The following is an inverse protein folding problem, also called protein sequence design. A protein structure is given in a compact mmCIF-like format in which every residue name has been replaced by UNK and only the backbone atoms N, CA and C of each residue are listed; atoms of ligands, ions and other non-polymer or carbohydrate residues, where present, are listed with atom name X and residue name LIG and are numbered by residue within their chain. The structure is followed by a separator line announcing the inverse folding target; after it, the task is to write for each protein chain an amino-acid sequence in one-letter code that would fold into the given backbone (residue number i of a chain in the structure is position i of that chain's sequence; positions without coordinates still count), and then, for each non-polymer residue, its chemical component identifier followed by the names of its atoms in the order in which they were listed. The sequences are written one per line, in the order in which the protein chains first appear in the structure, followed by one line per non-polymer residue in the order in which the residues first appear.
data_IF_929855729200
#
_entry.id   IF_929855729200
#
_cell.length_a   1.000
_cell.length_b   1.000
_cell.length_c   1.000
_cell.angle_alpha   90.00
_cell.angle_beta   90.00
_cell.angle_gamma   90.00
#
_symmetry.space_group_name_H-M   'P 1'
#
loop_
_entity.id
_entity.type
_entity.pdbx_description
1 polymer ?
#
# COMPACT_ATOMS: atom_id res chain seq x y z
N UNK A 1 12.22 6.29 -27.28
CA UNK A 1 11.32 5.63 -27.17
C UNK A 1 10.26 6.55 -27.22
N UNK A 2 8.79 6.25 -27.44
CA UNK A 2 8.30 6.93 -27.84
C UNK A 2 7.34 7.55 -26.75
N UNK A 3 7.32 8.73 -26.27
CA UNK A 3 6.64 9.26 -25.18
C UNK A 3 5.12 9.42 -25.51
N UNK A 4 4.25 8.54 -24.89
CA UNK A 4 2.84 8.01 -25.22
C UNK A 4 1.87 9.48 -24.77
N UNK A 5 1.72 10.25 -25.70
CA UNK A 5 0.49 11.08 -24.90
C UNK A 5 -0.36 10.92 -24.18
N UNK A 6 -0.52 10.73 -22.68
CA UNK A 6 -1.28 10.99 -21.94
C UNK A 6 -2.77 11.85 -22.40
N UNK A 7 -3.46 10.99 -22.96
CA UNK A 7 -4.77 11.45 -23.27
C UNK A 7 -5.79 12.08 -22.34
N UNK A 8 -5.70 13.44 -22.04
CA UNK A 8 -6.57 13.81 -20.65
C UNK A 8 -7.41 13.64 -20.21
N UNK A 9 -8.43 13.02 -20.73
CA UNK A 9 -10.14 12.58 -20.68
C UNK A 9 -10.24 11.38 -20.64
N UNK A 10 -9.90 9.76 -19.91
CA UNK A 10 -10.14 8.75 -20.42
C UNK A 10 -11.21 7.96 -19.46
N UNK A 11 -12.46 8.30 -19.17
CA UNK A 11 -13.02 7.77 -18.60
C UNK A 11 -13.32 6.53 -19.03
N UNK A 12 -12.97 5.41 -18.25
CA UNK A 12 -12.58 4.02 -18.67
C UNK A 12 -14.02 3.63 -18.12
N UNK A 13 -15.10 2.69 -19.15
CA UNK A 13 -16.36 2.00 -18.36
C UNK A 13 -15.62 0.34 -18.08
N UNK A 14 -16.04 0.03 -16.97
CA UNK A 14 -15.52 -1.07 -16.86
C UNK A 14 -16.93 -2.11 -15.55
N UNK A 15 -16.88 -3.42 -16.33
CA UNK A 15 -17.84 -4.16 -15.71
C UNK A 15 -17.83 -4.60 -14.40
N UNK A 16 -18.14 -4.87 -13.60
CA UNK A 16 -17.76 -5.89 -12.40
C UNK A 16 -18.84 -6.45 -11.86
N UNK A 17 -18.66 -7.70 -11.14
CA UNK A 17 -19.70 -8.71 -10.53
C UNK A 17 -19.99 -8.22 -9.13
N UNK A 18 -20.81 -8.54 -8.60
CA UNK A 18 -21.33 -7.61 -7.39
C UNK A 18 -22.18 -8.78 -6.58
N UNK A 19 -22.47 -8.87 -5.28
CA UNK A 19 -23.63 -9.87 -4.68
C UNK A 19 -24.58 -8.71 -5.07
N UNK A 20 -25.74 -9.31 -5.36
CA UNK A 20 -27.42 -8.30 -4.82
C UNK A 20 -27.56 -7.87 -4.31
N UNK A 21 -27.42 -7.82 -2.78
CA UNK A 21 -27.42 -7.40 -1.85
C UNK A 21 -26.73 -6.49 -1.43
N UNK A 22 -25.17 -6.59 -1.72
CA UNK A 22 -24.40 -5.24 -1.57
C UNK A 22 -24.58 -4.14 -2.46
N UNK A 23 -24.92 -4.36 -3.84
CA UNK A 23 -25.05 -3.66 -4.96
C UNK A 23 -26.20 -3.03 -4.69
N UNK A 24 -27.58 -3.69 -3.96
CA UNK A 24 -28.94 -2.74 -3.06
C UNK A 24 -28.36 -1.89 -1.88
N UNK A 25 -27.35 -2.33 -0.89
CA UNK A 25 -26.45 -1.22 -0.31
C UNK A 25 -26.13 -0.18 -0.48
N UNK A 26 -25.02 -0.53 -1.98
CA UNK A 26 -24.46 0.37 -2.06
C UNK A 26 -25.35 1.74 -2.77
N UNK A 27 -26.02 0.89 -3.97
CA UNK A 27 -27.33 1.89 -4.57
C UNK A 27 -28.22 2.54 -3.68
N UNK A 28 -28.14 2.14 -3.01
CA UNK A 28 -29.17 3.00 -2.17
C UNK A 28 -28.82 4.04 -1.11
N UNK A 29 -27.10 3.89 -0.49
CA UNK A 29 -26.58 4.82 -0.11
C UNK A 29 -26.10 6.06 -0.98
N UNK A 30 -25.79 5.49 -2.26
CA UNK A 30 -25.33 6.25 -3.38
C UNK A 30 -26.32 7.46 -3.69
N UNK A 31 -28.02 6.63 -3.84
CA UNK A 31 -29.16 7.58 -3.99
C UNK A 31 -28.83 8.62 -3.46
N UNK A 32 -29.05 8.02 -1.51
CA UNK A 32 -28.98 8.80 0.01
C UNK A 32 -28.40 9.91 -0.23
N UNK A 33 -26.68 10.20 -0.68
CA UNK A 33 -26.05 11.07 -0.14
C UNK A 33 -25.82 11.49 -1.88
N UNK A 34 -26.82 11.77 -3.07
CA UNK A 34 -26.69 12.25 -4.25
C UNK A 34 -25.53 12.00 -5.22
N UNK A 35 -24.86 11.21 -5.17
CA UNK A 35 -24.09 10.12 -5.93
C UNK A 35 -24.22 9.60 -7.07
N UNK A 36 -23.64 9.22 -8.21
CA UNK A 36 -23.59 8.06 -8.57
C UNK A 36 -22.69 6.66 -8.63
N UNK A 37 -23.71 5.29 -8.74
CA UNK A 37 -22.86 4.31 -7.97
C UNK A 37 -21.61 4.52 -8.82
N UNK A 38 -21.38 4.47 -10.11
CA UNK A 38 -19.43 4.90 -10.57
C UNK A 38 -18.68 5.73 -9.75
N UNK A 39 -19.50 6.70 -9.08
CA UNK A 39 -18.45 8.14 -8.30
C UNK A 39 -18.12 7.09 -6.92
N UNK A 40 -19.37 6.42 -6.22
CA UNK A 40 -19.08 5.82 -5.05
C UNK A 40 -18.02 4.81 -5.31
N UNK A 41 -18.46 4.48 -5.95
CA UNK A 41 -17.31 2.81 -5.68
C UNK A 41 -15.74 4.12 -6.15
N UNK A 42 -15.44 4.91 -6.69
CA UNK A 42 -14.33 5.58 -7.50
C UNK A 42 -13.54 6.26 -6.01
N UNK A 43 -14.45 6.67 -5.45
CA UNK A 43 -14.27 7.44 -3.89
C UNK A 43 -13.77 6.23 -3.00
N UNK A 44 -14.38 5.30 -3.10
CA UNK A 44 -14.07 3.81 -1.96
C UNK A 44 -13.06 3.43 -2.34
N UNK A 45 -12.72 3.19 -3.50
CA UNK A 45 -11.34 2.76 -4.13
C UNK A 45 -10.47 3.56 -4.17
N UNK A 46 -10.67 4.64 -4.69
CA UNK A 46 -9.16 5.88 -3.92
C UNK A 46 -9.02 5.67 -2.40
N UNK A 47 -9.51 6.41 -1.64
CA UNK A 47 -9.89 6.14 -0.40
C UNK A 47 -8.96 4.41 0.01
N UNK A 48 -9.45 3.33 -0.28
CA UNK A 48 -8.73 2.42 0.00
C UNK A 48 -7.20 2.08 -0.56
N UNK A 49 -6.89 2.62 -1.51
CA UNK A 49 -5.30 2.33 -2.12
C UNK A 49 -5.00 3.67 -1.41
N UNK A 50 -5.30 5.13 -1.02
CA UNK A 50 -4.92 5.73 -0.02
C UNK A 50 -4.60 5.52 1.37
N UNK A 51 -5.22 4.28 1.82
CA UNK A 51 -5.10 3.69 3.38
C UNK A 51 -4.08 2.54 3.10
N UNK A 52 -3.95 2.08 1.95
CA UNK A 52 -3.05 1.21 1.86
C UNK A 52 -1.52 1.82 1.59
N UNK A 53 -1.24 2.61 0.28
CA UNK A 53 -0.15 3.61 0.49
C UNK A 53 0.41 4.53 1.69
N UNK A 54 -0.58 4.66 2.67
CA UNK A 54 -0.44 5.16 3.72
C UNK A 54 0.12 4.29 5.08
N UNK A 55 -0.51 3.53 4.35
CA UNK A 55 -0.27 2.37 5.95
C UNK A 55 1.77 1.96 5.89
N UNK A 56 2.02 3.11 6.90
CA UNK A 56 3.52 2.74 7.73
C UNK A 56 4.04 1.64 7.28
N UNK A 57 5.14 1.27 6.53
CA UNK A 57 6.11 0.52 6.33
C UNK A 57 5.73 -0.67 7.43
N UNK A 58 6.30 0.29 8.62
CA UNK A 58 5.83 -0.40 10.20
C UNK A 58 4.59 -1.20 10.69
N UNK A 59 3.34 -0.44 10.26
CA UNK A 59 2.47 -0.98 10.15
C UNK A 59 1.67 -2.47 9.36
N UNK A 60 2.94 -2.28 8.46
CA UNK A 60 2.66 -3.19 7.38
C UNK A 60 3.15 -4.37 8.04
N UNK A 61 4.39 -4.18 8.40
CA UNK A 61 5.40 -5.44 9.08
C UNK A 61 4.76 -5.87 10.42
N UNK A 62 4.22 -5.19 11.16
CA UNK A 62 3.61 -5.77 12.49
C UNK A 62 2.06 -6.40 12.27
N UNK A 63 1.60 -5.95 10.96
CA UNK A 63 0.71 -7.11 10.97
C UNK A 63 0.45 -7.73 9.93
N UNK A 64 1.85 -8.02 9.61
CA UNK A 64 1.32 -9.37 8.19
C UNK A 64 3.21 -10.44 8.99
N UNK A 65 3.49 -9.99 9.44
CA UNK A 65 4.74 -10.82 10.09
C UNK A 65 5.33 -10.54 11.75
N UNK A 66 5.30 -11.93 12.55
CA UNK A 66 5.20 -12.13 13.63
C UNK A 66 6.80 -11.44 14.11
N UNK A 67 6.77 -11.18 15.35
CA UNK A 67 7.98 -10.29 15.70
C UNK A 67 8.93 -11.43 15.71
N UNK A 68 10.49 -11.28 15.79
CA UNK A 68 11.66 -12.39 15.64
C UNK A 68 11.63 -13.14 17.03
N UNK A 69 11.80 -14.31 16.90
CA UNK A 69 11.64 -14.99 18.47
C UNK A 69 12.61 -14.73 19.36
N UNK A 70 12.65 -14.82 20.40
CA UNK A 70 13.50 -14.66 21.33
C UNK A 70 15.01 -14.93 21.09
N UNK A 71 15.22 -15.62 20.35
CA UNK A 71 16.54 -16.35 19.81
C UNK A 71 16.74 -15.62 18.87
N UNK A 72 16.39 -14.92 17.74
CA UNK A 72 16.81 -13.79 16.85
C UNK A 72 17.14 -12.42 17.36
N UNK A 73 16.02 -12.67 18.13
CA UNK A 73 16.36 -11.29 18.81
C UNK A 73 17.67 -10.88 20.08
N UNK A 74 18.06 -12.00 20.49
CA UNK A 74 19.36 -12.14 21.46
C UNK A 74 20.55 -12.48 20.47
N UNK A 75 20.33 -12.85 18.91
CA UNK A 75 21.88 -12.58 17.88
C UNK A 75 21.51 -10.93 17.61
N UNK A 76 20.47 -10.59 16.82
CA UNK A 76 20.97 -9.00 16.37
C UNK A 76 21.15 -8.32 17.70
N UNK A 77 20.91 -8.32 18.92
CA UNK A 77 21.76 -7.74 19.83
C UNK A 77 22.68 -7.73 20.20
N UNK A 78 23.66 -8.84 19.93
CA UNK A 78 25.15 -9.18 20.27
C UNK A 78 25.72 -8.56 19.05
N UNK A 79 25.11 -8.92 17.73
CA UNK A 79 25.90 -8.08 16.65
C UNK A 79 25.71 -6.47 16.45
N UNK A 80 24.75 -5.82 17.36
CA UNK A 80 24.45 -4.31 17.54
C UNK A 80 25.92 -4.13 18.61
N UNK A 81 25.88 -4.62 19.42
CA UNK A 81 26.86 -4.69 20.66
C UNK A 81 28.22 -4.40 20.25
N UNK A 82 28.63 -5.10 18.66
CA UNK A 82 29.88 -5.01 17.94
C UNK A 82 29.98 -3.96 16.96
N UNK A 83 28.82 -2.97 16.64
CA UNK A 83 28.70 -2.17 15.82
C UNK A 83 29.41 -0.72 16.43
N UNK A 84 30.03 -0.44 15.55
CA UNK A 84 30.18 1.38 15.92
C UNK A 84 29.37 2.27 15.45
N UNK A 85 28.16 2.73 16.16
CA UNK A 85 27.55 3.42 15.47
C UNK A 85 27.70 4.99 15.60
N UNK A 86 28.91 5.56 16.02
CA UNK A 86 29.51 6.81 15.58
C UNK A 86 30.34 6.82 14.05
N UNK A 87 30.54 5.41 13.67
CA UNK A 87 31.27 5.42 12.41
C UNK A 87 30.04 5.93 11.17
N UNK A 88 30.84 6.73 10.41
CA UNK A 88 30.11 7.39 9.48
C UNK A 88 29.88 6.33 8.33
N UNK A 89 28.75 5.43 8.30
CA UNK A 89 29.04 4.73 7.25
C UNK A 89 29.41 4.54 6.12
N UNK A 90 29.42 3.80 4.63
CA UNK A 90 29.37 4.06 3.61
C UNK A 90 28.33 3.50 2.68
N UNK A 91 27.92 4.62 1.99
CA UNK A 91 26.95 4.16 0.97
C UNK A 91 27.94 3.13 -0.27
N UNK A 92 27.24 2.40 -0.03
CA UNK A 92 27.73 0.79 -1.73
C UNK A 92 26.82 1.16 -2.75
N UNK A 93 27.41 0.60 -3.63
CA UNK A 93 26.49 0.47 -4.85
C UNK A 93 26.07 -1.08 -5.03
N UNK A 94 25.15 -1.53 -5.90
CA UNK A 94 25.14 -2.89 -6.54
C UNK A 94 26.43 -3.23 -7.00
N UNK A 95 27.27 -2.69 -7.65
CA UNK A 95 28.72 -2.82 -8.40
C UNK A 95 29.59 -3.07 -7.21
N UNK A 96 29.62 -2.71 -6.29
CA UNK A 96 30.33 -2.95 -5.19
C UNK A 96 30.39 -4.37 -4.38
N UNK A 97 28.98 -4.98 -4.36
CA UNK A 97 28.99 -6.30 -3.82
C UNK A 97 28.76 -7.24 -4.59
N UNK A 98 28.92 -7.19 -6.40
CA UNK A 98 28.98 -8.50 -7.14
C UNK A 98 30.02 -8.14 -8.16
#
# INVERSE_FOLDING_TARGET
MKNGVINKNNYLRKNISINSDDFYVLSSFAKKVGISFSELVRKATMKYVEEQEKLDLSDFLRANYPFASDEEEAELTEILKTLDLEEPGKELSLEDII
#
